data_IF_589090999884
#
_entry.id   IF_589090999884
#
_cell.length_a   1.000
_cell.length_b   1.000
_cell.length_c   1.000
_cell.angle_alpha   90.00
_cell.angle_beta   90.00
_cell.angle_gamma   90.00
#
_symmetry.space_group_name_H-M   'P 1'
#
loop_
_entity.id
_entity.type
_entity.pdbx_description
1 polymer ?
#
# COMPACT_ATOMS: atom_id res chain seq x y z
N UNK A 1 -2.18 -8.44 -8.02
CA UNK A 1 -2.42 -7.60 -7.47
C UNK A 1 -3.96 -7.51 -6.67
N UNK A 2 -4.47 -7.40 -7.54
CA UNK A 2 -6.10 -7.03 -7.46
C UNK A 2 -6.87 -8.05 -7.14
N UNK A 3 -6.91 -8.79 -7.21
CA UNK A 3 -7.81 -9.97 -6.70
C UNK A 3 -7.20 -10.40 -5.13
N UNK A 4 -5.56 -9.91 -4.73
CA UNK A 4 -5.46 -9.57 -3.41
C UNK A 4 -6.30 -8.93 -2.53
N UNK A 5 -6.23 -7.47 -3.30
CA UNK A 5 -6.61 -6.19 -3.11
C UNK A 5 -8.12 -6.34 -2.81
N UNK A 6 -9.04 -7.08 -3.61
CA UNK A 6 -10.37 -7.24 -3.66
C UNK A 6 -10.79 -8.32 -2.29
N UNK A 7 -10.35 -9.25 -1.97
CA UNK A 7 -10.48 -10.15 -1.12
C UNK A 7 -9.76 -9.70 0.19
N UNK A 8 -8.88 -8.59 0.41
CA UNK A 8 -8.39 -7.62 1.78
C UNK A 8 -9.31 -6.75 1.84
N UNK A 9 -10.05 -6.09 0.84
CA UNK A 9 -10.93 -4.78 1.15
C UNK A 9 -12.73 -5.67 1.78
N UNK A 10 -12.91 -6.81 1.10
CA UNK A 10 -14.12 -6.98 1.74
C UNK A 10 -13.67 -7.44 3.00
N UNK A 11 -12.63 -8.53 3.74
CA UNK A 11 -12.38 -8.75 4.96
C UNK A 11 -12.21 -7.28 5.64
N UNK A 12 -11.39 -6.75 5.36
CA UNK A 12 -10.85 -5.44 6.39
C UNK A 12 -9.31 -6.45 6.97
N UNK A 13 -8.60 -6.76 6.10
CA UNK A 13 -7.61 -7.28 6.83
C UNK A 13 -6.23 -6.48 5.79
N UNK A 14 -5.46 -5.64 6.85
CA UNK A 14 -4.68 -5.35 6.56
C UNK A 14 -3.10 -6.06 6.10
N UNK A 15 -2.66 -5.73 4.82
CA UNK A 15 -1.80 -6.48 3.95
C UNK A 15 -0.48 -5.35 3.35
N UNK A 16 0.31 -6.28 2.84
CA UNK A 16 1.71 -5.66 2.55
C UNK A 16 1.65 -6.08 1.07
N UNK A 17 1.74 -4.72 -0.17
CA UNK A 17 2.30 -5.21 -1.33
C UNK A 17 3.84 -4.58 -1.16
N UNK A 18 4.12 -4.88 -2.50
CA UNK A 18 5.87 -5.12 -3.25
C UNK A 18 5.90 -4.98 -4.87
N UNK A 19 6.70 -4.22 -5.14
CA UNK A 19 7.17 -4.47 -6.15
C UNK A 19 8.35 -3.80 -6.86
N UNK A 20 9.28 -4.44 -8.12
CA UNK A 20 10.32 -4.15 -8.51
C UNK A 20 10.07 -3.75 -9.83
N UNK A 21 10.82 -2.83 -10.61
CA UNK A 21 10.55 -2.89 -11.48
C UNK A 21 11.14 -3.34 -12.92
N UNK A 22 10.55 -2.94 -14.08
CA UNK A 22 11.00 -4.40 -15.19
C UNK A 22 12.56 -4.10 -15.73
N UNK A 23 12.96 -3.07 -15.05
CA UNK A 23 14.02 -3.01 -15.76
C UNK A 23 15.24 -2.92 -14.29
N UNK A 24 14.57 -3.47 -13.23
CA UNK A 24 15.46 -3.87 -11.97
C UNK A 24 16.10 -2.44 -10.87
N UNK A 25 15.66 -1.30 -11.36
CA UNK A 25 16.31 0.26 -10.74
C UNK A 25 15.50 0.53 -9.73
N UNK A 26 14.71 -0.19 -9.35
CA UNK A 26 13.54 0.32 -8.89
C UNK A 26 13.05 -0.27 -7.65
N UNK A 27 12.12 0.27 -6.75
CA UNK A 27 11.02 -1.27 -6.24
C UNK A 27 10.50 -0.59 -5.20
N UNK A 28 9.55 -0.99 -4.59
CA UNK A 28 8.85 0.00 -3.36
C UNK A 28 8.18 -1.46 -2.58
N UNK A 29 7.97 -0.88 -1.15
CA UNK A 29 6.85 -1.50 -0.69
C UNK A 29 5.50 -0.45 -0.12
N UNK A 30 4.21 -1.08 0.08
CA UNK A 30 3.25 -0.20 0.29
C UNK A 30 2.36 -1.16 1.44
N UNK A 31 1.90 -0.47 2.69
CA UNK A 31 1.10 -0.66 3.34
C UNK A 31 -1.00 -0.46 3.57
N UNK A 32 -1.09 -1.29 3.11
CA UNK A 32 -2.35 -1.24 3.17
C UNK A 32 -3.38 -1.30 3.91
N UNK A 33 -4.41 -0.58 4.83
CA UNK A 33 -5.15 -0.69 5.44
C UNK A 33 -6.38 -0.28 4.92
N UNK A 34 -7.08 -1.19 4.90
CA UNK A 34 -8.45 -0.82 3.95
C UNK A 34 -9.20 0.41 4.79
N UNK A 35 -9.48 1.41 3.98
CA UNK A 35 -10.20 2.36 4.77
C UNK A 35 -9.50 3.70 4.96
N UNK A 36 -8.51 3.00 5.73
CA UNK A 36 -7.24 4.43 6.02
C UNK A 36 -6.24 4.90 4.87
N UNK A 37 -5.94 3.90 4.56
CA UNK A 37 -4.91 4.12 3.21
C UNK A 37 -4.99 3.49 1.80
N UNK A 38 -4.93 4.15 0.56
CA UNK A 38 -5.04 3.68 -0.41
C UNK A 38 -4.99 2.37 -1.01
N UNK A 39 -5.81 1.57 -1.11
CA UNK A 39 -6.00 0.36 -1.49
C UNK A 39 -5.40 0.14 -3.41
N UNK A 40 -4.95 -0.69 -3.66
CA UNK A 40 -4.23 -0.90 -4.86
C UNK A 40 -5.52 -0.46 -6.02
N UNK A 41 -6.85 -0.53 -5.75
CA UNK A 41 -7.53 0.34 -6.69
C UNK A 41 -8.10 1.70 -6.60
N UNK A 42 -7.31 2.19 -5.65
CA UNK A 42 -7.70 3.58 -5.70
C UNK A 42 -6.83 4.41 -6.61
N UNK A 43 -5.62 3.95 -6.72
CA UNK A 43 -4.31 4.19 -8.15
C UNK A 43 -4.14 3.49 -9.21
N UNK A 44 -4.73 3.08 -9.60
CA UNK A 44 -4.55 1.88 -10.91
C UNK A 44 -3.57 2.06 -11.43
N UNK A 45 -2.48 1.36 -11.97
CA UNK A 45 -1.51 1.75 -12.71
C UNK A 45 -2.78 1.48 -14.10
N UNK A 46 -2.17 2.52 -15.63
CA UNK A 46 -2.49 2.81 -16.56
C UNK A 46 -3.06 1.42 -17.24
N UNK A 47 -2.53 0.29 -16.75
CA UNK A 47 -2.71 -0.87 -17.89
C UNK A 47 -4.18 -1.48 -17.51
N UNK A 48 -4.39 -1.32 -16.09
CA UNK A 48 -5.49 -1.89 -15.00
C UNK A 48 -6.49 -0.93 -15.66
N UNK A 49 -6.40 0.49 -15.65
CA UNK A 49 -7.58 1.50 -15.56
C UNK A 49 -7.90 1.52 -16.99
N UNK A 50 -6.88 0.93 -18.28
CA UNK A 50 -7.45 0.70 -19.28
C UNK A 50 -8.43 -0.18 -20.25
N UNK A 51 -8.25 -0.84 -19.11
CA UNK A 51 -8.47 -2.90 -18.99
C UNK A 51 -8.55 -3.56 -20.41
N UNK A 52 -6.53 -3.00 -20.46
CA UNK A 52 -5.71 -3.85 -21.62
C UNK A 52 -5.59 -5.11 -20.72
N UNK A 53 -5.91 -6.11 -21.44
CA UNK A 53 -4.72 -7.50 -20.63
C UNK A 53 -3.55 -7.41 -20.92
N UNK A 54 -2.95 -7.43 -19.37
CA UNK A 54 -1.16 -7.75 -19.20
C UNK A 54 -0.56 -7.92 -19.95
N UNK A 55 -1.16 -9.27 -20.61
CA UNK A 55 -1.07 -10.60 -21.66
C UNK A 55 -0.20 -9.19 -22.90
N UNK A 56 -1.13 -8.24 -23.41
CA UNK A 56 -0.21 -7.51 -24.61
C UNK A 56 0.75 -7.02 -24.70
N UNK A 57 1.08 -6.45 -23.18
CA UNK A 57 2.13 -6.09 -22.93
C UNK A 57 3.40 -6.70 -23.13
N UNK A 58 3.33 -7.68 -22.70
CA UNK A 58 4.23 -8.59 -22.78
C UNK A 58 4.65 -9.31 -23.96
N UNK A 59 6.36 -8.98 -24.90
CA UNK A 59 6.61 -9.42 -26.10
C UNK A 59 7.36 -10.80 -25.36
N UNK A 60 6.72 -11.77 -26.24
CA UNK A 60 7.33 -13.53 -26.24
C UNK A 60 8.53 -13.12 -26.59
N UNK A 61 9.83 -14.17 -25.90
CA UNK A 61 10.98 -13.80 -25.76
C UNK A 61 11.96 -12.75 -24.84
N UNK A 62 11.12 -11.80 -24.51
CA UNK A 62 11.31 -10.96 -23.80
C UNK A 62 10.80 -11.12 -21.83
N UNK A 63 12.53 -10.95 -21.58
CA UNK A 63 12.42 -11.11 -19.91
C UNK A 63 12.56 -9.80 -19.00
N UNK A 64 11.83 -9.53 -18.12
CA UNK A 64 12.15 -8.20 -17.26
C UNK A 64 13.37 -8.42 -16.72
N UNK A 65 13.98 -7.42 -16.44
CA UNK A 65 15.67 -7.60 -15.91
C UNK A 65 15.16 -7.37 -14.29
N UNK A 66 15.93 -8.65 -13.63
CA UNK A 66 16.03 -9.06 -12.18
C UNK A 66 17.57 -8.96 -11.99
N UNK A 67 17.87 -8.12 -11.11
CA UNK A 67 18.97 -7.64 -9.85
C UNK A 67 18.74 -8.25 -8.84
N UNK A 68 19.12 -9.65 -8.20
CA UNK A 68 19.35 -9.62 -6.61
C UNK A 68 19.32 -8.77 -5.63
N UNK A 69 20.09 -8.25 -6.15
CA UNK A 69 20.44 -7.04 -5.20
C UNK A 69 19.04 -5.74 -4.99
N UNK A 70 18.25 -5.31 -6.02
CA UNK A 70 16.59 -4.55 -5.87
C UNK A 70 15.77 -5.82 -4.92
N UNK A 71 15.91 -6.81 -5.05
CA UNK A 71 15.32 -7.42 -4.66
C UNK A 71 15.13 -8.00 -3.32
N UNK A 72 16.43 -8.18 -3.26
CA UNK A 72 16.85 -8.26 -1.72
C UNK A 72 16.74 -6.81 -0.57
N UNK A 73 16.88 -5.96 -1.72
CA UNK A 73 16.48 -4.61 -0.61
C UNK A 73 15.32 -4.29 -0.51
N UNK A 74 14.11 -4.94 -1.24
CA UNK A 74 12.80 -4.38 -1.21
C UNK A 74 11.78 -5.69 -0.44
N UNK A 75 12.82 -7.04 -0.45
CA UNK A 75 12.13 -8.00 0.28
C UNK A 75 12.86 -7.48 1.99
N UNK A 76 14.19 -6.82 2.20
CA UNK A 76 14.63 -6.57 3.84
C UNK A 76 13.41 -5.37 4.11
N UNK A 77 13.24 -4.22 2.86
CA UNK A 77 12.13 -3.68 3.79
C UNK A 77 10.74 -3.93 4.00
N UNK A 78 10.58 -5.26 3.12
CA UNK A 78 9.10 -5.79 3.04
C UNK A 78 9.11 -6.36 4.66
N UNK A 79 10.13 -6.64 4.95
CA UNK A 79 10.24 -7.53 6.09
C UNK A 79 10.63 -6.78 7.46
N UNK A 80 10.78 -5.95 7.55
CA UNK A 80 11.75 -4.72 8.22
C UNK A 80 10.25 -4.01 8.74
N UNK A 81 9.22 -3.63 7.30
CA UNK A 81 8.13 -2.82 7.95
C UNK A 81 6.90 -3.73 8.56
N UNK A 82 6.83 -5.38 7.93
CA UNK A 82 6.03 -6.30 8.54
C UNK A 82 6.14 -6.02 10.23
N UNK A 83 7.61 -6.68 10.26
CA UNK A 83 8.16 -6.32 12.07
C UNK A 83 8.05 -5.43 12.81
N UNK A 84 8.05 -4.21 12.07
CA UNK A 84 7.81 -2.53 12.88
C UNK A 84 6.25 -2.90 13.03
N UNK A 85 5.11 -3.37 11.87
CA UNK A 85 4.03 -3.47 12.47
C UNK A 85 3.18 -4.37 13.42
N UNK A 86 3.95 -5.85 13.31
CA UNK A 86 3.66 -6.76 14.16
C UNK A 86 4.28 -6.54 15.31
N UNK A 87 5.33 -6.05 16.10
CA UNK A 87 5.78 -6.09 16.90
C UNK A 87 5.71 -4.52 17.68
N UNK A 88 4.74 -4.04 17.25
CA UNK A 88 4.73 -2.41 17.75
C UNK A 88 6.52 -1.68 17.30
N UNK A 89 7.10 -1.69 16.98
CA UNK A 89 8.42 -1.15 17.57
C UNK A 89 8.62 0.50 16.34
N UNK A 90 9.61 1.25 16.24
CA UNK A 90 9.96 2.21 15.40
C UNK A 90 8.23 2.96 14.80
N UNK A 91 8.47 3.23 13.60
CA UNK A 91 7.70 3.92 12.92
C UNK A 91 7.36 3.03 11.24
N UNK A 92 5.79 2.01 10.98
CA UNK A 92 5.66 1.99 9.86
C UNK A 92 5.53 2.87 8.81
N UNK A 93 6.10 2.40 7.87
CA UNK A 93 6.21 3.51 6.44
C UNK A 93 4.74 2.80 5.55
N UNK A 94 3.70 3.53 5.34
CA UNK A 94 2.39 3.61 4.52
C UNK A 94 2.97 3.47 2.98
N UNK A 95 4.11 3.81 2.60
CA UNK A 95 4.75 3.71 1.12
C UNK A 95 6.44 4.13 1.33
N UNK A 96 7.29 3.08 0.97
CA UNK A 96 8.60 3.48 0.85
C UNK A 96 9.01 3.05 -0.25
N UNK A 97 9.48 3.83 -1.10
CA UNK A 97 9.71 3.64 -2.48
C UNK A 97 11.84 3.71 -2.26
N UNK A 98 12.26 2.70 -3.65
CA UNK A 98 13.39 2.22 -3.76
C UNK A 98 13.74 2.99 -5.24
N UNK A 99 14.93 3.93 -5.29
CA UNK A 99 15.14 4.63 -6.69
C UNK A 99 17.11 3.44 -6.51
N UNK A 100 17.27 2.61 -7.29
CA UNK A 100 18.81 2.60 -7.17
C UNK A 100 19.58 3.07 -8.14
N UNK A 101 19.44 3.92 -8.73
CA UNK A 101 20.04 5.09 -9.69
C UNK A 101 20.46 6.68 -9.20
N UNK A 102 19.39 6.86 -7.86
CA UNK A 102 19.82 7.78 -7.43
C UNK A 102 20.31 7.52 -6.08
N UNK A 103 20.31 6.25 -5.53
CA UNK A 103 20.39 5.84 -4.16
C UNK A 103 18.99 6.77 -2.94
N UNK A 104 17.49 6.82 -3.46
CA UNK A 104 16.92 7.37 -3.22
C UNK A 104 16.01 6.96 -2.57
N UNK A 105 15.12 6.96 -1.29
CA UNK A 105 14.13 6.05 -0.72
C UNK A 105 13.17 6.95 -0.22
N UNK A 106 12.18 7.54 -0.80
CA UNK A 106 10.89 8.36 -0.67
C UNK A 106 9.81 7.49 0.28
N UNK A 107 9.65 8.37 1.66
CA UNK A 107 8.30 7.98 2.00
C UNK A 107 7.11 8.75 1.67
N UNK A 108 6.08 8.32 1.56
CA UNK A 108 4.55 8.69 1.31
C UNK A 108 3.97 8.22 2.04
N UNK A 109 2.56 8.87 2.17
CA UNK A 109 1.26 8.22 2.69
C UNK A 109 0.34 8.36 1.51
N UNK A 110 -0.46 7.67 0.99
CA UNK A 110 -1.60 7.72 0.20
C UNK A 110 -2.85 7.85 0.75
N UNK A 111 -3.84 8.46 0.88
CA UNK A 111 -5.10 8.58 1.16
C UNK A 111 -6.11 7.89 -0.01
N UNK A 112 -7.10 7.14 0.82
CA UNK A 112 -8.00 6.10 -0.11
C UNK A 112 -8.71 7.30 -0.94
N UNK A 113 -9.34 7.09 -2.46
CA UNK A 113 -10.38 7.61 -3.08
C UNK A 113 -11.44 7.30 -2.91
N UNK A 114 -12.29 8.07 -2.34
CA UNK A 114 -13.79 8.35 -2.37
C UNK A 114 -14.39 7.85 -2.94
N UNK A 115 -13.54 7.67 -4.96
CA UNK A 115 -14.54 7.47 -5.81
C UNK A 115 -13.95 6.22 -6.34
N UNK A 116 -13.46 5.33 -5.80
CA UNK A 116 -12.83 3.88 -5.56
C UNK A 116 -13.13 3.06 -6.31
N UNK A 117 -13.20 2.75 -7.35
CA UNK A 117 -13.85 1.52 -8.08
C UNK A 117 -14.28 0.51 -7.19
N UNK A 118 -13.45 -0.10 -6.30
CA UNK A 118 -13.82 -1.33 -5.13
C UNK A 118 -14.40 -0.56 -4.17
N UNK A 119 -15.99 -1.37 -4.65
CA UNK A 119 -17.25 -0.94 -3.23
C UNK A 119 -17.04 -1.25 -2.10
N UNK A 120 -16.04 -1.93 -1.63
CA UNK A 120 -15.83 -2.38 -0.21
C UNK A 120 -14.85 -2.49 0.25
N UNK A 121 -13.68 -1.23 -0.84
CA UNK A 121 -12.83 0.29 -0.31
C UNK A 121 -13.57 1.42 0.19
N UNK A 122 -14.77 1.55 -0.56
CA UNK A 122 -15.68 2.69 -0.38
C UNK A 122 -16.29 2.32 1.27
N UNK A 123 -16.84 1.26 1.36
CA UNK A 123 -17.93 1.14 2.76
C UNK A 123 -16.13 1.08 3.79
N UNK A 124 -14.91 0.37 3.23
CA UNK A 124 -14.10 0.24 4.73
C UNK A 124 -13.65 1.70 5.00
N UNK A 125 -13.90 2.97 4.11
CA UNK A 125 -13.58 3.78 3.88
C UNK A 125 -14.72 5.06 4.97
N UNK A 126 -15.90 4.54 5.06
CA UNK A 126 -16.87 5.01 5.90
C UNK A 126 -16.83 4.60 7.20
N UNK A 127 -16.55 3.02 7.66
CA UNK A 127 -15.95 2.59 8.44
C UNK A 127 -15.07 3.20 9.92
N UNK A 128 -13.94 3.44 8.72
CA UNK A 128 -12.80 4.00 9.21
C UNK A 128 -13.15 5.34 9.82
N UNK A 129 -13.89 6.30 8.82
CA UNK A 129 -14.21 7.72 9.42
C UNK A 129 -15.04 7.82 10.34
N UNK A 130 -15.54 6.98 11.01
CA UNK A 130 -16.96 6.77 11.67
C UNK A 130 -15.88 5.95 13.03
N UNK A 131 -15.26 4.91 12.72
CA UNK A 131 -14.44 4.52 13.96
C UNK A 131 -13.22 6.11 14.91
N UNK A 132 -12.72 6.97 13.51
CA UNK A 132 -12.08 8.26 14.06
C UNK A 132 -12.81 8.80 14.53
N UNK A 133 -14.08 9.51 14.24
CA UNK A 133 -15.06 10.72 14.74
C UNK A 133 -15.02 9.72 16.34
N UNK A 134 -15.11 8.90 16.40
CA UNK A 134 -15.71 8.28 18.07
C UNK A 134 -14.04 8.40 18.44
N UNK A 135 -13.19 7.91 18.05
CA UNK A 135 -11.97 8.21 18.71
C UNK A 135 -11.12 9.54 19.21
N UNK A 136 -11.75 10.59 18.38
CA UNK A 136 -11.59 11.65 18.58
C UNK A 136 -12.61 12.59 19.94
N UNK A 137 -13.68 11.95 20.13
CA UNK A 137 -14.66 12.07 20.96
C UNK A 137 -13.87 11.54 22.41
N UNK A 138 -13.72 10.63 22.27
CA UNK A 138 -12.81 9.59 23.38
C UNK A 138 -11.39 10.48 24.03
N UNK A 139 -10.88 10.87 22.76
CA UNK A 139 -9.40 11.91 23.63
C UNK A 139 -10.17 12.99 23.97
N UNK A 140 -11.00 13.89 23.48
CA UNK A 140 -11.21 15.06 23.77
C UNK A 140 -11.79 14.90 25.07
N UNK A 141 -12.43 13.88 25.60
CA UNK A 141 -13.56 13.79 26.66
C UNK A 141 -12.67 13.17 28.12
N UNK A 142 -11.34 12.83 27.56
CA UNK A 142 -10.09 12.83 28.27
C UNK A 142 -9.87 13.82 29.41
N UNK A 143 -9.30 14.62 28.19
CA UNK A 143 -8.40 16.07 27.81
C UNK A 143 -9.71 17.03 28.65
N UNK A 144 -10.79 17.02 28.66
CA UNK A 144 -11.63 17.52 29.66
C UNK A 144 -11.70 17.15 30.79
N UNK A 145 -11.14 15.94 31.57
CA UNK A 145 -11.63 15.24 32.63
C UNK A 145 -9.89 15.04 33.60
N UNK A 146 -9.26 15.75 33.30
CA UNK A 146 -7.73 15.98 33.33
C UNK A 146 -7.55 17.31 34.23
N UNK A 147 -8.39 18.33 33.59
CA UNK A 147 -8.50 19.53 34.05
C UNK A 147 -9.27 19.48 35.28
#
# INVERSE_FOLDING_TARGET
RLTVNVACNELGHNWFESGVSENAVSGHVQFIKPGETACFACAPPLVVASGIDEKTLKRDGVCAASLPTTMGIVAGFLVQNALKYLLNFGETSHYLGYSALLDYFPKMSMKPNPACTDINCQKKQAEYADSEKMRREEEGEKTVKED
#
